data_IF_528474850603
#
_entry.id   IF_528474850603
#
_cell.length_a   1.000
_cell.length_b   1.000
_cell.length_c   1.000
_cell.angle_alpha   90.00
_cell.angle_beta   90.00
_cell.angle_gamma   90.00
#
_symmetry.space_group_name_H-M   'P 1'
#
loop_
_entity.id
_entity.type
_entity.pdbx_description
1 polymer ?
#
# COMPACT_ATOMS: atom_id res chain seq x y z
N UNK A 1 -4.15 -0.81 9.71
CA UNK A 1 -4.08 -1.75 9.56
C UNK A 1 -3.10 -2.05 8.47
N UNK A 2 -2.68 -2.47 8.81
CA UNK A 2 -1.62 -3.11 7.27
C UNK A 2 -1.71 -4.61 6.55
N UNK A 3 -1.75 -4.37 5.43
CA UNK A 3 -2.37 -5.75 4.46
C UNK A 3 -0.87 -6.09 3.58
N UNK A 4 -0.80 -7.04 3.43
CA UNK A 4 0.75 -7.18 2.85
C UNK A 4 0.83 -8.48 1.71
N UNK A 5 1.58 -7.93 0.80
CA UNK A 5 1.69 -8.89 -0.42
C UNK A 5 2.90 -9.04 -0.75
N UNK A 6 3.71 -10.42 -0.28
CA UNK A 6 4.52 -10.43 -1.45
C UNK A 6 4.42 -10.33 -2.62
N UNK A 7 5.33 -9.41 -3.20
CA UNK A 7 5.67 -8.97 -4.64
C UNK A 7 6.60 -8.63 -4.98
N UNK A 8 7.23 -9.55 -6.14
CA UNK A 8 8.19 -9.01 -6.59
C UNK A 8 8.08 -7.62 -7.83
N UNK A 9 9.11 -7.22 -8.16
CA UNK A 9 9.06 -6.08 -9.63
C UNK A 9 7.93 -6.37 -10.38
N UNK A 10 8.06 -7.71 -11.08
CA UNK A 10 6.88 -7.91 -12.17
C UNK A 10 5.69 -7.95 -11.89
N UNK A 11 5.35 -8.20 -10.82
CA UNK A 11 3.60 -8.55 -10.05
C UNK A 11 3.60 -7.22 -9.01
N UNK A 12 4.10 -6.22 -9.07
CA UNK A 12 3.90 -5.36 -8.17
C UNK A 12 2.40 -4.63 -8.34
N UNK A 13 2.44 -3.89 -9.50
CA UNK A 13 0.79 -3.23 -9.53
C UNK A 13 -0.06 -4.47 -9.63
N UNK A 14 -0.13 -5.56 -9.81
CA UNK A 14 -0.85 -6.62 -9.69
C UNK A 14 -1.41 -6.76 -7.92
N UNK A 15 0.17 -6.88 -7.35
CA UNK A 15 0.08 -6.79 -5.78
C UNK A 15 -0.82 -5.63 -5.30
N UNK A 16 -0.35 -4.34 -5.90
CA UNK A 16 -0.87 -3.46 -5.02
C UNK A 16 -2.33 -3.27 -4.95
N UNK A 17 -3.32 -3.46 -6.30
CA UNK A 17 -3.96 -3.22 -6.52
C UNK A 17 -5.02 -4.42 -6.50
N UNK A 18 -4.64 -5.09 -5.58
CA UNK A 18 -5.37 -6.10 -4.74
C UNK A 18 -5.27 -6.23 -3.31
N UNK A 19 -4.12 -5.74 -2.85
CA UNK A 19 -4.34 -4.85 -1.40
C UNK A 19 -5.43 -3.92 -1.79
N UNK A 20 -5.65 -3.07 -2.42
CA UNK A 20 -6.42 -1.97 -2.64
C UNK A 20 -8.08 -2.55 -2.46
N UNK A 21 -8.24 -3.26 -3.06
CA UNK A 21 -9.88 -3.70 -3.30
C UNK A 21 -9.86 -4.86 -2.15
N UNK A 22 -9.31 -5.43 -1.09
CA UNK A 22 -9.44 -6.15 -0.06
C UNK A 22 -9.56 -4.52 1.62
N UNK A 23 -8.30 -3.60 1.31
CA UNK A 23 -8.25 -2.51 2.08
C UNK A 23 -10.22 -1.72 2.13
N UNK A 24 -10.88 -1.69 0.84
CA UNK A 24 -12.04 -1.06 0.31
C UNK A 24 -12.75 -2.10 0.75
N UNK A 25 -12.67 -3.35 0.96
CA UNK A 25 -13.71 -4.12 1.34
C UNK A 25 -13.35 -4.23 2.57
N UNK A 26 -12.57 -4.02 3.93
CA UNK A 26 -12.94 -4.14 5.19
C UNK A 26 -13.28 -2.58 5.24
N UNK A 27 -12.92 -1.73 4.71
CA UNK A 27 -14.32 -0.04 4.93
C UNK A 27 -15.36 -0.25 5.11
N UNK A 28 -15.89 -0.96 3.87
CA UNK A 28 -17.17 -1.21 3.71
C UNK A 28 -17.97 -1.79 4.20
N UNK A 29 -17.28 -3.54 4.43
CA UNK A 29 -18.15 -4.53 5.08
C UNK A 29 -17.57 -4.63 6.51
N UNK A 30 -16.11 -3.99 7.27
CA UNK A 30 -16.02 -4.21 8.30
C UNK A 30 -16.10 -2.38 8.99
N UNK A 31 -16.73 -1.28 8.29
CA UNK A 31 -16.63 0.24 8.50
C UNK A 31 -15.52 0.47 9.29
N UNK A 32 -14.46 0.14 8.90
CA UNK A 32 -13.05 0.28 9.43
C UNK A 32 -12.98 1.86 9.06
N UNK A 33 -12.24 2.66 9.57
CA UNK A 33 -11.96 3.92 9.88
C UNK A 33 -10.61 4.70 9.75
N UNK A 34 -10.08 3.88 10.74
CA UNK A 34 -8.37 4.10 11.19
C UNK A 34 -7.82 3.57 9.43
N UNK A 35 -6.71 4.80 9.52
CA UNK A 35 -5.51 4.78 8.26
C UNK A 35 -5.13 3.30 7.82
N UNK A 36 -4.81 2.99 6.80
CA UNK A 36 -4.55 1.72 6.06
C UNK A 36 -3.44 1.86 5.10
N UNK A 37 -2.38 1.57 5.58
CA UNK A 37 -1.37 0.59 4.63
C UNK A 37 -0.85 -0.23 3.72
N UNK A 38 -0.67 -0.12 2.99
CA UNK A 38 -0.40 -1.56 2.09
C UNK A 38 1.30 -1.67 2.27
N UNK A 39 1.47 -2.92 2.48
CA UNK A 39 3.00 -3.62 2.49
C UNK A 39 3.69 -4.35 1.12
N UNK A 40 4.32 -3.70 0.47
CA UNK A 40 4.85 -4.43 -0.80
C UNK A 40 6.21 -5.14 -0.37
N UNK A 41 6.74 -6.40 -1.23
CA UNK A 41 8.07 -6.58 -0.86
C UNK A 41 9.32 -6.32 -1.51
N UNK A 42 9.00 -4.86 -2.21
CA UNK A 42 10.16 -4.51 -3.34
C UNK A 42 9.76 -2.81 -3.30
N UNK A 43 10.93 -1.97 -2.83
CA UNK A 43 10.92 -0.41 -3.49
C UNK A 43 10.06 0.03 -4.74
N UNK A 44 8.90 0.80 -4.67
CA UNK A 44 8.53 1.00 -5.47
C UNK A 44 8.73 1.75 -6.52
N UNK A 45 9.43 1.84 -7.34
CA UNK A 45 10.12 3.30 -8.68
C UNK A 45 8.94 3.68 -9.55
N UNK A 46 8.68 3.24 -10.01
CA UNK A 46 7.31 3.85 -10.60
C UNK A 46 6.21 4.35 -9.95
N UNK A 47 6.39 6.28 -10.87
CA UNK A 47 4.91 6.72 -10.00
C UNK A 47 3.60 6.31 -10.38
N UNK A 48 3.72 5.51 -11.39
CA UNK A 48 2.34 5.22 -11.72
C UNK A 48 1.59 4.25 -10.96
N UNK A 49 2.84 3.17 -10.00
CA UNK A 49 2.47 2.36 -9.24
C UNK A 49 2.28 2.69 -7.72
N UNK A 50 3.10 3.85 -7.56
CA UNK A 50 3.08 5.05 -6.02
C UNK A 50 1.57 5.43 -6.06
N UNK A 51 1.05 6.03 -7.39
CA UNK A 51 -0.40 6.93 -7.15
C UNK A 51 -1.41 6.02 -6.91
N UNK A 52 -1.37 4.88 -7.12
CA UNK A 52 -2.46 3.85 -6.97
C UNK A 52 -2.92 3.60 -5.63
N UNK A 53 -2.05 3.45 -4.26
CA UNK A 53 -2.14 3.54 -3.16
C UNK A 53 -3.03 5.02 -2.29
N UNK A 54 -2.28 6.00 -2.90
CA UNK A 54 -2.47 7.49 -3.06
C UNK A 54 -3.38 7.95 -2.99
N UNK A 55 -3.81 7.91 -4.25
CA UNK A 55 -5.22 8.41 -4.66
C UNK A 55 -6.54 7.93 -3.98
N UNK A 56 -6.40 6.28 -3.66
CA UNK A 56 -7.57 5.84 -3.02
C UNK A 56 -6.85 6.13 -1.16
N UNK A 57 -6.51 7.46 -0.77
CA UNK A 57 -5.63 7.56 0.45
C UNK A 57 -5.77 6.26 1.39
N UNK A 58 -4.52 5.25 1.09
CA UNK A 58 -3.69 4.27 1.72
C UNK A 58 -2.40 4.96 1.30
N UNK A 59 -1.49 4.34 3.01
CA UNK A 59 -0.15 4.38 2.74
C UNK A 59 0.63 3.40 2.01
N UNK A 60 1.49 3.51 1.66
CA UNK A 60 2.41 2.54 0.93
C UNK A 60 3.60 2.04 1.84
N UNK A 61 4.20 1.00 2.36
CA UNK A 61 5.49 0.72 2.62
C UNK A 61 6.45 -0.23 1.87
N UNK A 62 7.68 -0.27 1.72
CA UNK A 62 8.26 -0.84 1.91
C UNK A 62 9.46 -1.20 2.52
N UNK A 63 10.67 -2.62 2.26
CA UNK A 63 11.58 -2.66 2.71
C UNK A 63 12.96 -1.59 2.95
N UNK A 64 13.66 -1.18 3.25
CA UNK A 64 14.82 -0.29 3.06
C UNK A 64 15.76 -1.09 3.70
N UNK A 65 16.93 -1.64 3.28
CA UNK A 65 17.98 -2.34 3.31
C UNK A 65 17.55 -3.64 4.16
N UNK A 66 18.40 -4.50 5.04
CA UNK A 66 18.19 -5.69 5.65
C UNK A 66 17.16 -5.62 6.97
N UNK A 67 16.96 -3.97 7.69
CA UNK A 67 16.20 -3.92 8.50
C UNK A 67 15.02 -2.55 8.41
N UNK A 68 13.92 -2.68 8.36
CA UNK A 68 12.99 -1.70 8.36
C UNK A 68 12.51 -1.25 7.04
N UNK A 69 11.09 -0.57 7.45
CA UNK A 69 10.60 -0.35 5.97
C UNK A 69 10.20 1.23 5.85
N UNK A 70 10.28 2.19 4.54
CA UNK A 70 9.90 3.25 4.77
C UNK A 70 8.82 3.27 4.41
N UNK A 71 7.60 3.97 5.36
CA UNK A 71 5.60 4.40 4.83
C UNK A 71 6.25 5.62 4.71
N UNK A 72 5.68 5.70 2.80
CA UNK A 72 4.99 7.10 2.82
C UNK A 72 3.23 6.89 2.65
N UNK A 73 2.81 8.40 2.90
CA UNK A 73 1.41 8.31 2.87
C UNK A 73 1.18 9.44 1.76
N UNK A 74 -0.01 9.73 1.11
CA UNK A 74 -0.69 10.39 0.26
C UNK A 74 -0.34 11.98 1.49
N UNK A 75 0.38 13.24 0.43
CA UNK A 75 0.09 14.41 0.59
C UNK A 75 -1.12 14.74 1.40
N UNK A 76 -1.36 15.50 2.73
CA UNK A 76 -2.66 16.03 3.12
C UNK A 76 -3.44 14.47 3.85
N UNK A 77 -2.45 13.43 4.12
CA UNK A 77 -2.99 12.91 5.56
C UNK A 77 -2.54 13.37 6.75
N UNK A 78 -3.10 14.43 6.88
CA UNK A 78 -3.05 14.80 8.20
C UNK A 78 -3.80 14.30 9.40
#
# INVERSE_FOLDING_TARGET
MVEIKPADAATMRFAIRAVIGQLLDYRQHQRWTGRQVILVGAKVTSTNDLSLPFVNGFGLAWPIGTEGNEIRWPDGAG
#
